data_IF_327616065859
#
_entry.id   IF_327616065859
#
_cell.length_a   1.000
_cell.length_b   1.000
_cell.length_c   1.000
_cell.angle_alpha   90.00
_cell.angle_beta   90.00
_cell.angle_gamma   90.00
#
_symmetry.space_group_name_H-M   'P 1'
#
loop_
_entity.id
_entity.type
_entity.pdbx_description
1 polymer ?
#
# COMPACT_ATOMS: atom_id res chain seq x y z
N UNK A 1 0.03 60.72 36.14
CA UNK A 1 -0.87 59.37 35.79
C UNK A 1 -1.36 59.38 34.03
N UNK A 2 -0.99 58.50 33.46
CA UNK A 2 -1.56 58.06 32.39
C UNK A 2 -0.91 56.96 31.91
N UNK A 3 -1.96 55.70 31.79
CA UNK A 3 -0.39 54.65 31.97
C UNK A 3 -0.52 53.78 30.05
N UNK A 4 0.19 53.80 29.51
CA UNK A 4 0.78 53.53 28.49
C UNK A 4 0.21 51.92 28.21
N UNK A 5 -0.69 51.28 27.64
CA UNK A 5 -1.01 50.09 27.47
C UNK A 5 -0.42 49.81 26.21
N UNK A 6 0.71 48.65 26.46
CA UNK A 6 1.32 48.00 25.38
C UNK A 6 0.41 47.15 24.60
N UNK A 7 -0.10 47.26 23.89
CA UNK A 7 -0.26 45.94 22.94
C UNK A 7 0.60 45.25 22.58
N UNK A 8 0.39 44.00 23.23
CA UNK A 8 1.32 43.12 22.66
C UNK A 8 0.72 41.97 21.24
N UNK A 9 1.21 42.72 20.27
CA UNK A 9 0.55 41.95 19.15
C UNK A 9 0.91 40.66 19.04
N UNK A 10 0.15 39.15 19.59
CA UNK A 10 0.82 38.25 19.55
C UNK A 10 0.80 37.75 17.30
N UNK A 11 1.74 37.76 17.13
CA UNK A 11 2.01 37.69 15.59
C UNK A 11 2.19 35.85 15.93
N UNK A 12 0.99 35.22 15.54
CA UNK A 12 0.49 34.19 14.81
C UNK A 12 1.27 34.22 13.70
N UNK A 13 2.09 34.24 13.35
CA UNK A 13 3.12 33.96 11.99
C UNK A 13 3.13 32.46 12.40
N UNK A 14 3.20 31.71 11.08
CA UNK A 14 2.87 30.33 10.40
C UNK A 14 4.47 29.50 11.14
N UNK A 15 3.90 28.69 11.56
CA UNK A 15 4.83 27.36 11.91
C UNK A 15 5.41 26.75 10.42
N UNK A 16 5.46 27.70 9.23
CA UNK A 16 6.69 27.56 8.26
C UNK A 16 8.26 27.75 8.30
N UNK A 17 8.73 26.74 9.38
CA UNK A 17 10.32 26.45 9.38
C UNK A 17 10.95 27.28 9.96
N UNK A 18 11.20 27.22 11.21
CA UNK A 18 12.50 27.82 11.97
C UNK A 18 13.05 27.03 11.10
N UNK A 19 14.57 27.27 10.40
CA UNK A 19 15.71 27.06 9.83
C UNK A 19 16.25 26.01 11.05
N UNK A 20 16.33 24.49 9.80
CA UNK A 20 17.01 23.33 10.71
C UNK A 20 18.62 23.69 11.79
N UNK A 21 19.40 24.52 10.83
CA UNK A 21 20.73 25.06 11.23
C UNK A 21 20.50 26.18 12.56
N UNK A 22 18.93 27.04 12.43
CA UNK A 22 19.07 27.62 13.75
C UNK A 22 18.23 27.23 14.64
N UNK A 23 17.36 25.98 14.47
CA UNK A 23 17.68 25.30 15.42
C UNK A 23 18.32 24.21 16.43
N UNK A 24 19.58 23.87 15.49
CA UNK A 24 20.74 23.17 16.11
C UNK A 24 21.56 24.14 16.63
N UNK A 25 21.26 25.52 16.50
CA UNK A 25 22.15 26.15 16.87
C UNK A 25 21.70 27.05 18.53
N UNK A 26 20.69 26.90 18.68
CA UNK A 26 20.11 28.11 19.78
C UNK A 26 19.63 26.27 20.61
N UNK A 27 19.14 25.25 20.13
CA UNK A 27 18.35 24.28 20.78
C UNK A 27 19.62 22.45 20.84
N UNK A 28 19.98 22.67 20.05
CA UNK A 28 20.78 21.72 19.77
C UNK A 28 20.11 20.12 19.03
N UNK A 29 21.19 19.27 18.62
CA UNK A 29 20.17 18.01 17.63
C UNK A 29 19.26 17.53 17.68
N UNK A 30 18.88 17.58 19.41
CA UNK A 30 17.53 16.84 19.55
C UNK A 30 16.24 17.22 19.61
N UNK A 31 16.36 19.00 19.12
CA UNK A 31 15.88 19.55 18.82
C UNK A 31 15.57 19.72 17.29
N UNK A 32 16.55 19.21 16.91
CA UNK A 32 16.39 19.52 15.33
C UNK A 32 15.89 18.14 14.93
N UNK A 33 16.25 16.99 15.92
CA UNK A 33 15.07 15.60 15.30
C UNK A 33 14.07 15.56 15.99
N UNK A 34 13.64 16.26 17.02
CA UNK A 34 12.34 16.47 17.33
C UNK A 34 11.12 17.21 15.78
N UNK A 35 11.65 18.54 15.44
CA UNK A 35 11.29 19.24 14.46
C UNK A 35 10.66 18.69 13.04
N UNK A 36 11.67 17.52 13.25
CA UNK A 36 11.15 16.49 11.90
C UNK A 36 10.53 15.55 11.67
N UNK A 37 10.86 14.95 13.32
CA UNK A 37 9.67 14.01 13.68
C UNK A 37 7.72 14.85 13.61
N UNK A 38 8.40 15.78 14.13
CA UNK A 38 6.51 16.81 14.37
C UNK A 38 6.64 16.78 13.07
N UNK A 39 7.33 17.56 12.17
CA UNK A 39 6.82 17.69 10.66
C UNK A 39 6.16 16.11 10.09
N UNK A 40 6.91 15.06 9.95
CA UNK A 40 6.11 13.86 9.69
C UNK A 40 4.86 13.89 10.17
N UNK A 41 4.63 14.01 11.05
CA UNK A 41 3.31 13.86 11.77
C UNK A 41 2.14 14.51 10.78
N UNK A 42 2.64 15.77 10.59
CA UNK A 42 1.56 16.70 10.05
C UNK A 42 1.10 16.60 8.58
N UNK A 43 -0.18 16.40 8.42
CA UNK A 43 -0.64 15.94 7.05
C UNK A 43 -0.43 17.30 6.34
N UNK A 44 -0.25 18.57 6.75
CA UNK A 44 -0.02 19.48 5.66
C UNK A 44 1.72 19.57 5.14
N UNK A 45 2.86 18.97 5.63
CA UNK A 45 4.22 18.21 5.29
C UNK A 45 4.03 17.72 3.87
N UNK A 46 3.30 16.83 4.23
CA UNK A 46 2.52 15.66 3.18
C UNK A 46 2.08 16.31 1.87
N UNK A 47 1.05 17.30 1.97
CA UNK A 47 0.60 17.40 1.14
C UNK A 47 1.48 18.42 0.14
N UNK A 48 1.94 19.40 0.42
CA UNK A 48 3.05 20.03 0.10
C UNK A 48 3.95 19.08 -1.10
N UNK A 49 4.62 18.21 0.22
CA UNK A 49 6.12 17.16 -0.51
C UNK A 49 5.22 16.40 -1.40
N UNK A 50 4.44 15.74 -1.31
CA UNK A 50 3.71 14.89 -2.34
C UNK A 50 2.46 15.26 -3.72
N UNK A 51 2.18 16.90 -3.47
CA UNK A 51 1.34 18.01 -3.87
C UNK A 51 1.61 17.82 -5.43
N UNK A 52 2.74 17.50 -6.24
CA UNK A 52 3.10 17.56 -7.56
C UNK A 52 2.83 16.34 -8.04
N UNK A 53 2.93 15.36 -7.19
CA UNK A 53 2.95 13.88 -7.60
C UNK A 53 1.30 13.21 -7.96
N UNK A 54 1.67 12.31 -9.32
CA UNK A 54 0.64 11.45 -9.28
C UNK A 54 0.01 11.24 -8.03
N UNK A 55 -1.17 10.79 -7.81
CA UNK A 55 -1.14 9.68 -6.74
C UNK A 55 -2.66 8.30 -7.08
N UNK A 56 -2.83 9.04 -8.22
CA UNK A 56 -4.02 8.45 -9.11
C UNK A 56 -4.18 6.73 -8.17
N UNK A 57 -2.84 5.91 -8.52
CA UNK A 57 -3.18 4.72 -8.63
C UNK A 57 -2.13 4.22 -7.23
N UNK A 58 -2.20 5.31 -6.11
CA UNK A 58 -1.17 5.66 -4.98
C UNK A 58 0.20 5.86 -4.72
N UNK A 59 0.90 6.01 -3.99
CA UNK A 59 2.13 6.43 -4.11
C UNK A 59 3.39 5.69 -3.54
N UNK A 60 4.50 5.63 -4.66
CA UNK A 60 5.49 4.49 -4.40
C UNK A 60 6.83 5.46 -4.59
N UNK A 61 7.84 4.88 -3.33
CA UNK A 61 8.98 5.73 -3.48
C UNK A 61 10.26 5.23 -4.32
N UNK A 62 9.77 3.86 -5.04
CA UNK A 62 10.58 3.27 -6.22
C UNK A 62 10.05 3.28 -7.17
N UNK A 63 10.80 3.89 -8.41
CA UNK A 63 10.22 3.41 -9.54
C UNK A 63 9.64 2.10 -9.82
N UNK A 64 7.72 1.99 -10.36
CA UNK A 64 7.55 0.55 -10.24
C UNK A 64 6.73 1.03 -11.78
N UNK A 65 6.39 -0.35 -12.13
CA UNK A 65 5.27 -0.74 -13.29
C UNK A 65 4.18 -0.84 -12.23
N UNK A 66 2.76 -0.64 -12.88
CA UNK A 66 1.71 -0.59 -12.09
C UNK A 66 0.65 -1.03 -13.06
N UNK A 67 -0.09 -2.34 -13.01
CA UNK A 67 -0.59 -2.96 -13.89
C UNK A 67 -2.47 -2.60 -13.11
N UNK A 68 -3.08 -1.93 -14.05
CA UNK A 68 -4.85 -1.84 -13.13
C UNK A 68 -5.49 -2.61 -14.01
N UNK A 69 -6.17 -3.40 -13.95
CA UNK A 69 -6.99 -4.07 -14.48
C UNK A 69 -8.64 -4.17 -13.88
N UNK A 70 -10.11 -3.54 -15.02
CA UNK A 70 -10.82 -3.73 -15.05
C UNK A 70 -11.81 -4.74 -15.18
N UNK A 71 -11.86 -5.11 -14.58
CA UNK A 71 -13.26 -6.43 -14.59
C UNK A 71 -14.03 -6.81 -15.45
N UNK A 72 -15.03 -5.04 -14.98
CA UNK A 72 -16.64 -5.09 -15.72
C UNK A 72 -15.81 -4.54 -17.70
N UNK A 73 -14.98 -3.79 -17.33
CA UNK A 73 -14.68 -3.02 -18.71
C UNK A 73 -14.01 -4.15 -19.10
N UNK A 74 -13.62 -5.03 -18.84
CA UNK A 74 -12.47 -6.00 -19.79
C UNK A 74 -11.06 -5.40 -20.05
N UNK A 75 -10.91 -4.38 -19.22
CA UNK A 75 -9.42 -3.82 -19.94
C UNK A 75 -8.63 -4.07 -18.64
N UNK A 76 -6.97 -3.90 -19.40
CA UNK A 76 -5.75 -3.61 -18.30
C UNK A 76 -5.28 -2.59 -18.93
N UNK A 77 -4.57 -1.66 -18.36
CA UNK A 77 -3.67 -0.78 -18.54
C UNK A 77 -2.20 -0.89 -17.78
N UNK A 78 -0.86 -1.07 -18.14
CA UNK A 78 -0.09 -0.63 -17.61
C UNK A 78 1.05 0.86 -17.82
N UNK A 79 0.94 1.10 -16.28
CA UNK A 79 1.68 2.65 -16.21
C UNK A 79 3.16 2.20 -15.48
N UNK A 80 4.13 3.15 -15.73
CA UNK A 80 5.25 3.24 -15.64
C UNK A 80 5.10 4.71 -14.65
N UNK A 81 5.63 4.28 -13.30
CA UNK A 81 5.32 5.38 -12.30
C UNK A 81 6.80 5.52 -11.83
N UNK A 82 7.20 6.89 -11.85
CA UNK A 82 8.27 6.97 -12.05
C UNK A 82 8.72 8.93 -11.43
N UNK A 83 9.42 9.16 -10.65
CA UNK A 83 9.61 10.40 -10.10
C UNK A 83 8.24 10.93 -9.29
N UNK A 84 7.09 10.38 -8.66
CA UNK A 84 6.01 10.75 -8.81
C UNK A 84 5.32 10.84 -10.45
N UNK A 85 5.09 10.57 -11.27
CA UNK A 85 4.73 10.77 -12.18
C UNK A 85 4.16 9.69 -13.11
N UNK A 86 3.08 9.27 -13.52
CA UNK A 86 2.16 8.17 -13.64
C UNK A 86 2.46 8.17 -15.53
N UNK A 87 3.04 7.77 -15.82
CA UNK A 87 2.71 7.19 -17.70
C UNK A 87 2.02 6.05 -18.18
N UNK A 88 0.93 6.15 -18.63
CA UNK A 88 0.42 5.40 -19.90
C UNK A 88 1.40 4.34 -20.65
N UNK A 89 1.72 3.40 -20.70
CA UNK A 89 2.30 2.32 -21.90
C UNK A 89 1.90 1.81 -22.33
N UNK A 90 0.47 1.05 -21.79
CA UNK A 90 0.09 -0.05 -23.00
C UNK A 90 -1.32 -0.15 -22.46
N UNK A 91 -2.53 -0.19 -22.97
CA UNK A 91 -4.04 -0.30 -22.83
C UNK A 91 -4.11 -1.80 -23.33
N UNK A 92 -4.81 -2.54 -23.17
CA UNK A 92 -5.86 -3.49 -23.98
C UNK A 92 -6.95 -4.09 -23.34
N UNK A 93 -7.65 -5.18 -24.19
CA UNK A 93 -8.92 -5.82 -23.50
C UNK A 93 -8.35 -7.12 -23.12
N UNK A 94 -9.23 -7.23 -22.19
CA UNK A 94 -8.66 -8.73 -21.58
C UNK A 94 -9.83 -9.52 -21.07
N UNK A 95 -9.38 -11.00 -20.88
CA UNK A 95 -10.81 -11.14 -20.15
C UNK A 95 -10.05 -11.95 -18.69
N UNK A 96 -11.03 -11.90 -18.37
CA UNK A 96 -10.95 -12.82 -16.49
C UNK A 96 -12.00 -13.32 -15.87
N UNK A 97 -11.61 -14.21 -15.08
CA UNK A 97 -12.50 -15.22 -14.76
C UNK A 97 -13.94 -14.73 -14.54
N UNK A 98 -14.37 -14.86 -13.78
CA UNK A 98 -16.07 -14.56 -12.59
C UNK A 98 -16.23 -13.14 -12.58
N UNK A 99 -16.93 -12.48 -11.67
CA UNK A 99 -17.10 -11.89 -10.74
C UNK A 99 -17.61 -11.80 -9.56
N UNK A 100 -17.11 -11.03 -8.45
CA UNK A 100 -17.37 -11.15 -7.41
C UNK A 100 -15.76 -11.18 -7.16
N UNK A 101 -15.58 -11.25 -5.63
CA UNK A 101 -14.31 -11.98 -5.09
C UNK A 101 -13.98 -13.35 -4.92
N UNK A 102 -12.88 -13.72 -5.48
CA UNK A 102 -12.16 -14.83 -5.25
C UNK A 102 -12.49 -15.71 -3.74
N UNK A 103 -12.44 -16.58 -3.12
CA UNK A 103 -12.60 -16.83 -2.05
C UNK A 103 -12.30 -18.08 -1.47
N UNK A 104 -12.10 -19.16 -2.74
CA UNK A 104 -11.82 -20.35 -2.42
C UNK A 104 -10.86 -20.42 -3.87
N UNK A 105 -10.43 -21.94 -3.82
CA UNK A 105 -9.87 -22.81 -5.13
C UNK A 105 -11.33 -23.34 -5.95
N UNK A 106 -11.10 -23.13 -7.21
CA UNK A 106 -12.05 -23.02 -8.17
C UNK A 106 -13.12 -23.03 -8.21
N UNK A 107 -13.40 -21.57 -7.90
CA UNK A 107 -14.47 -20.82 -7.84
C UNK A 107 -14.24 -19.87 -8.88
N UNK A 108 -13.68 -20.22 -9.49
CA UNK A 108 -13.29 -19.73 -11.09
C UNK A 108 -13.65 -17.94 -11.44
N UNK A 109 -12.95 -17.28 -10.33
CA UNK A 109 -12.83 -15.74 -10.20
C UNK A 109 -11.62 -15.25 -10.09
N UNK A 110 -11.65 -14.12 -11.07
CA UNK A 110 -10.24 -13.53 -10.55
C UNK A 110 -10.71 -12.23 -9.50
N UNK A 111 -9.68 -12.69 -8.55
CA UNK A 111 -9.15 -11.79 -7.77
C UNK A 111 -9.67 -10.47 -7.22
N UNK A 112 -10.11 -9.55 -6.30
CA UNK A 112 -10.55 -8.16 -6.48
C UNK A 112 -9.08 -7.50 -5.21
N UNK A 113 -8.10 -6.84 -5.78
CA UNK A 113 -7.32 -6.18 -4.66
C UNK A 113 -5.77 -6.21 -4.82
N UNK A 114 -4.64 -6.00 -4.08
CA UNK A 114 -3.34 -5.90 -4.87
C UNK A 114 -2.66 -6.43 -4.80
N UNK A 115 -1.70 -6.47 -5.76
CA UNK A 115 -0.91 -7.96 -5.99
C UNK A 115 0.26 -7.64 -6.50
N UNK A 116 1.15 -8.57 -6.59
CA UNK A 116 2.61 -8.37 -7.18
C UNK A 116 2.75 -9.23 -8.21
N UNK A 117 3.35 -8.94 -8.71
CA UNK A 117 4.25 -9.52 -9.85
C UNK A 117 5.47 -10.32 -9.74
N UNK A 118 4.97 -11.51 -9.33
CA UNK A 118 6.35 -12.76 -8.71
C UNK A 118 7.16 -13.11 -9.37
N UNK A 119 7.26 -13.31 -10.85
CA UNK A 119 7.58 -14.12 -11.71
C UNK A 119 6.99 -14.36 -13.24
N UNK A 120 7.86 -13.36 -14.03
CA UNK A 120 7.84 -13.55 -15.53
C UNK A 120 8.46 -15.03 -15.90
N UNK A 121 7.45 -16.22 -16.81
CA UNK A 121 8.49 -17.59 -17.48
C UNK A 121 7.20 -17.70 -18.31
N UNK A 122 7.55 -18.57 -19.26
CA UNK A 122 7.02 -19.20 -20.48
C UNK A 122 6.74 -20.14 -19.77
N UNK A 123 5.41 -20.57 -20.08
CA UNK A 123 4.34 -21.38 -19.86
C UNK A 123 4.90 -22.67 -20.26
N UNK A 124 4.79 -24.11 -19.71
CA UNK A 124 5.30 -25.64 -20.26
C UNK A 124 3.77 -25.66 -21.14
N UNK A 125 2.82 -25.30 -21.09
CA UNK A 125 1.92 -25.63 -21.64
C UNK A 125 1.26 -24.40 -22.39
N UNK A 126 0.45 -25.20 -23.76
CA UNK A 126 0.76 -24.06 -25.22
C UNK A 126 -0.50 -23.35 -24.73
N UNK A 127 -1.54 -23.64 -23.78
CA UNK A 127 -2.87 -23.23 -23.54
C UNK A 127 -2.26 -21.43 -22.69
N UNK A 128 -1.51 -21.04 -22.33
CA UNK A 128 -1.40 -20.35 -21.53
C UNK A 128 -0.53 -18.61 -22.38
N UNK A 129 -0.33 -19.62 -23.65
CA UNK A 129 0.35 -18.65 -24.68
C UNK A 129 2.04 -18.41 -24.48
N UNK A 130 2.54 -17.40 -25.60
CA UNK A 130 4.03 -17.50 -24.97
C UNK A 130 4.69 -16.99 -23.81
N UNK A 131 4.22 -15.78 -23.11
CA UNK A 131 4.49 -15.65 -22.15
C UNK A 131 3.57 -15.66 -20.76
N UNK A 132 3.76 -15.81 -19.53
CA UNK A 132 3.35 -15.62 -18.34
C UNK A 132 3.61 -14.72 -17.41
N UNK A 133 2.75 -14.02 -16.55
CA UNK A 133 3.28 -13.60 -15.11
C UNK A 133 2.13 -13.69 -13.86
N UNK A 134 3.29 -14.46 -13.09
CA UNK A 134 2.85 -14.82 -11.98
C UNK A 134 2.34 -14.00 -10.64
N UNK A 135 0.86 -13.89 -10.18
CA UNK A 135 0.62 -12.86 -9.02
C UNK A 135 0.56 -13.15 -7.65
N UNK A 136 0.59 -12.63 -6.79
CA UNK A 136 1.28 -12.86 -5.64
C UNK A 136 -0.41 -13.53 -4.63
N UNK A 137 -1.64 -13.73 -5.37
CA UNK A 137 -2.63 -13.88 -4.96
C UNK A 137 -2.31 -15.87 -4.39
N UNK A 138 -2.89 -15.75 -2.85
CA UNK A 138 -3.44 -15.05 -2.12
C UNK A 138 -2.77 -14.35 -1.16
N UNK A 139 -2.64 -12.81 -1.28
CA UNK A 139 -1.93 -12.33 -0.61
C UNK A 139 -2.63 -11.83 0.96
N UNK A 140 -1.19 -11.23 1.84
CA UNK A 140 -1.57 -11.07 3.27
C UNK A 140 -3.40 -11.18 3.66
N UNK A 141 -3.79 -10.38 2.94
CA UNK A 141 -5.25 -9.52 3.26
C UNK A 141 -6.10 -10.52 3.19
N UNK A 142 -5.90 -11.37 1.72
CA UNK A 142 -6.72 -12.81 1.60
C UNK A 142 -6.35 -13.86 2.38
N UNK A 143 -5.17 -13.99 2.88
CA UNK A 143 -4.84 -15.58 3.74
C UNK A 143 -5.49 -15.36 4.87
N UNK A 144 -5.83 -13.14 5.73
CA UNK A 144 -6.26 -13.71 7.01
C UNK A 144 -7.42 -13.84 6.71
N UNK A 145 -8.11 -13.45 6.11
CA UNK A 145 -9.94 -13.50 5.70
C UNK A 145 -9.97 -14.88 4.97
N UNK A 146 -9.47 -16.41 5.20
CA UNK A 146 -9.12 -17.24 5.02
C UNK A 146 -9.90 -17.65 3.80
N UNK A 147 -9.12 -16.95 2.48
CA UNK A 147 -9.42 -16.86 1.03
C UNK A 147 -8.37 -18.12 0.88
N UNK A 148 -8.44 -19.11 -0.17
CA UNK A 148 -8.30 -20.06 -0.71
C UNK A 148 -7.72 -20.80 -2.27
N UNK A 149 -6.88 -21.11 -2.60
CA UNK A 149 -6.19 -21.29 -4.07
C UNK A 149 -5.25 -20.08 -4.75
N UNK A 150 -4.87 -20.63 -5.86
CA UNK A 150 -3.15 -20.11 -6.65
C UNK A 150 -3.51 -19.94 -7.44
N UNK A 151 -2.42 -19.77 -8.30
CA UNK A 151 -2.10 -19.78 -9.70
C UNK A 151 -3.03 -18.39 -10.73
N UNK A 152 -3.13 -17.55 -10.23
CA UNK A 152 -3.55 -16.32 -10.73
C UNK A 152 -2.63 -15.62 -11.70
N UNK A 153 -2.74 -16.13 -13.03
CA UNK A 153 -1.72 -15.22 -13.48
C UNK A 153 -2.13 -13.96 -15.05
N UNK A 154 -1.29 -13.71 -14.86
CA UNK A 154 -1.29 -12.82 -16.01
C UNK A 154 -1.13 -13.21 -17.78
N UNK A 155 -1.59 -13.96 -18.23
CA UNK A 155 -1.02 -14.92 -20.03
C UNK A 155 -1.30 -14.81 -21.23
N UNK A 156 -0.95 -15.09 -21.99
CA UNK A 156 -1.48 -15.02 -23.51
C UNK A 156 -2.89 -16.02 -24.12
N UNK A 157 -3.47 -16.12 -24.95
CA UNK A 157 -4.32 -17.28 -25.68
C UNK A 157 -3.64 -18.50 -25.98
N UNK A 158 -3.84 -19.61 -26.19
CA UNK A 158 -3.63 -20.67 -26.58
C UNK A 158 -2.88 -20.46 -27.75
N UNK A 159 -1.87 -21.33 -28.01
CA UNK A 159 -0.94 -21.49 -28.99
C UNK A 159 -0.99 -22.22 -30.03
N UNK A 160 -0.82 -23.15 -31.39
CA UNK A 160 -0.66 -24.12 -32.51
C UNK A 160 -2.55 -24.88 -32.48
N UNK A 161 -3.13 -24.23 -33.00
CA UNK A 161 -4.40 -24.57 -33.17
C UNK A 161 -5.21 -25.15 -31.79
N UNK A 162 -4.90 -25.24 -30.79
CA UNK A 162 -5.44 -25.59 -29.49
C UNK A 162 -6.66 -24.02 -29.59
N UNK A 163 -7.49 -24.12 -28.92
CA UNK A 163 -9.22 -23.59 -29.17
C UNK A 163 -9.10 -23.14 -27.41
N UNK A 164 -9.66 -21.89 -27.33
CA UNK A 164 -9.43 -21.14 -25.43
C UNK A 164 -11.00 -22.29 -25.53
N UNK A 165 -11.41 -23.17 -24.16
CA UNK A 165 -12.30 -24.02 -23.75
C UNK A 165 -13.27 -22.57 -23.63
N UNK A 166 -13.32 -22.02 -23.10
CA UNK A 166 -14.22 -21.01 -23.09
C UNK A 166 -13.61 -19.73 -23.34
N UNK A 167 -14.54 -18.95 -24.36
CA UNK A 167 -14.26 -17.52 -25.20
C UNK A 167 -14.69 -16.45 -24.62
N UNK A 168 -15.42 -16.46 -23.71
CA UNK A 168 -15.50 -15.10 -22.75
C UNK A 168 -15.36 -15.00 -21.08
N UNK A 169 -14.56 -16.01 -20.65
CA UNK A 169 -13.64 -16.04 -19.53
C UNK A 169 -12.80 -16.92 -18.90
N UNK A 170 -12.40 -16.81 -18.10
CA UNK A 170 -11.01 -17.70 -17.77
C UNK A 170 -11.46 -18.30 -16.22
N UNK A 171 -10.63 -18.98 -16.04
CA UNK A 171 -10.89 -19.76 -14.36
C UNK A 171 -10.13 -19.17 -13.24
N UNK A 172 -10.28 -17.84 -13.48
CA UNK A 172 -9.52 -17.06 -12.59
C UNK A 172 -8.17 -15.98 -12.94
N UNK A 173 -7.59 -16.50 -14.27
CA UNK A 173 -6.27 -15.56 -14.95
C UNK A 173 -6.50 -14.71 -15.57
N UNK A 174 -5.79 -13.20 -16.13
CA UNK A 174 -6.25 -12.56 -16.68
C UNK A 174 -5.39 -12.58 -18.12
N UNK A 175 -5.89 -13.30 -19.11
CA UNK A 175 -5.85 -13.58 -20.67
C UNK A 175 -5.72 -12.25 -21.56
N UNK A 176 -4.63 -12.36 -22.54
CA UNK A 176 -4.64 -11.61 -23.37
C UNK A 176 -4.62 -12.23 -24.65
N UNK A 177 -4.70 -11.47 -26.20
CA UNK A 177 -4.29 -11.96 -27.39
C UNK A 177 -2.81 -12.30 -27.07
N UNK A 178 -1.92 -12.74 -28.05
CA UNK A 178 -0.79 -13.49 -28.12
C UNK A 178 0.29 -12.23 -28.60
N UNK A 179 -0.28 -11.69 -29.57
CA UNK A 179 0.63 -10.50 -29.88
C UNK A 179 0.62 -9.13 -29.11
N UNK A 180 -0.73 -9.06 -28.23
CA UNK A 180 -1.06 -7.85 -27.09
C UNK A 180 0.36 -8.26 -26.03
N UNK A 181 0.04 -9.83 -25.94
CA UNK A 181 0.85 -9.91 -24.75
C UNK A 181 2.37 -9.88 -24.79
N UNK A 182 2.89 -9.93 -25.81
CA UNK A 182 4.50 -9.79 -26.17
C UNK A 182 4.75 -8.65 -26.15
N UNK A 183 3.75 -7.62 -26.53
CA UNK A 183 4.35 -5.73 -26.43
C UNK A 183 3.76 -5.63 -25.16
N UNK A 184 3.32 -5.89 -24.21
CA UNK A 184 3.20 -5.77 -22.68
C UNK A 184 4.45 -6.47 -21.94
N UNK A 185 4.88 -7.21 -22.44
CA UNK A 185 6.16 -8.42 -22.03
C UNK A 185 7.02 -7.70 -22.59
N UNK A 186 7.45 -7.08 -23.91
CA UNK A 186 8.63 -5.95 -24.21
C UNK A 186 8.61 -5.04 -23.28
N UNK A 187 7.93 -4.24 -22.52
CA UNK A 187 7.71 -2.91 -21.67
C UNK A 187 8.16 -3.67 -20.44
N UNK A 188 7.23 -4.75 -19.80
CA UNK A 188 7.49 -5.29 -18.55
C UNK A 188 8.58 -6.09 -18.37
N UNK A 189 9.02 -6.72 -19.15
CA UNK A 189 10.17 -7.33 -18.99
C UNK A 189 10.41 -8.52 -17.37
N UNK A 190 11.17 -8.91 -16.92
CA UNK A 190 11.01 -9.20 -15.20
C UNK A 190 11.15 -8.11 -14.27
N UNK A 191 10.89 -6.64 -14.84
CA UNK A 191 10.98 -5.46 -13.89
C UNK A 191 10.05 -5.76 -12.56
N UNK A 192 8.46 -6.89 -12.79
CA UNK A 192 7.86 -6.98 -12.05
C UNK A 192 6.70 -6.03 -11.96
N UNK A 193 5.96 -5.59 -10.77
CA UNK A 193 5.25 -4.62 -10.60
C UNK A 193 4.16 -4.77 -9.57
N UNK A 194 3.25 -4.06 -9.12
CA UNK A 194 1.89 -4.23 -8.87
C UNK A 194 0.87 -4.11 -9.64
N UNK A 195 0.16 -4.92 -9.98
CA UNK A 195 -1.58 -5.30 -10.16
C UNK A 195 -2.60 -5.12 -8.88
N UNK A 196 -3.17 -3.61 -9.60
CA UNK A 196 -4.40 -3.58 -8.92
C UNK A 196 -5.50 -4.16 -10.09
N UNK A 197 -6.36 -5.00 -9.17
CA UNK A 197 -7.31 -5.80 -9.92
C UNK A 197 -9.25 -5.02 -9.03
N UNK A 198 -9.30 -4.62 -9.83
CA UNK A 198 -11.00 -3.70 -9.76
C UNK A 198 -11.93 -4.59 -10.56
N UNK A 199 -13.28 -4.80 -9.43
CA UNK A 199 -14.56 -5.41 -9.37
C UNK A 199 -14.84 -4.75 -10.67
N UNK A 200 -15.07 -3.26 -10.37
CA UNK A 200 -16.07 -2.13 -11.34
C UNK A 200 -15.71 -1.16 -10.91
N UNK A 201 -15.08 -0.14 -12.16
CA UNK A 201 -14.36 1.11 -11.58
C UNK A 201 -12.98 0.99 -11.32
N UNK A 202 -12.22 1.86 -11.26
CA UNK A 202 -11.03 1.89 -11.15
C UNK A 202 -11.04 2.56 -9.60
N UNK A 203 -10.07 1.73 -8.67
CA UNK A 203 -10.33 2.35 -7.06
C UNK A 203 -9.10 3.10 -7.68
N UNK A 204 -9.35 4.64 -7.08
CA UNK A 204 -8.16 6.09 -6.99
C UNK A 204 -8.14 6.66 -5.85
N UNK A 205 -6.82 6.85 -5.54
CA UNK A 205 -6.48 7.74 -4.59
C UNK A 205 -6.15 9.00 -4.52
N UNK A 206 -6.43 10.21 -3.49
CA UNK A 206 -6.53 11.62 -3.71
C UNK A 206 -4.81 11.99 -2.43
N UNK A 207 -4.57 12.14 -3.14
CA UNK A 207 -3.13 13.17 -2.85
C UNK A 207 -3.48 13.04 -1.06
N UNK A 208 -4.92 14.11 -1.09
CA UNK A 208 -4.80 14.20 0.56
C UNK A 208 -4.96 13.01 1.54
N UNK A 209 -5.71 11.76 0.75
CA UNK A 209 -5.73 10.49 1.73
C UNK A 209 -4.05 10.06 1.74
N UNK A 210 -3.41 10.10 0.71
CA UNK A 210 -2.13 9.99 0.76
C UNK A 210 -0.83 10.89 2.31
N UNK A 211 -1.78 12.02 1.93
CA UNK A 211 -0.99 12.84 3.07
C UNK A 211 -1.40 12.47 4.54
N UNK A 212 -2.72 12.20 4.99
CA UNK A 212 -3.21 11.88 5.82
C UNK A 212 -2.39 10.39 6.47
N UNK A 213 -2.57 9.38 5.49
CA UNK A 213 -1.40 7.92 5.96
C UNK A 213 -0.42 8.03 6.95
N UNK A 214 0.27 9.07 5.52
CA UNK A 214 1.47 9.30 5.75
C UNK A 214 1.90 10.04 7.16
N UNK A 215 0.85 10.92 7.57
CA UNK A 215 0.87 11.55 8.81
C UNK A 215 0.63 10.92 9.56
N UNK A 216 -0.59 10.15 9.92
CA UNK A 216 -1.12 9.22 10.75
C UNK A 216 -0.32 7.51 11.27
N UNK A 217 0.66 7.23 9.74
CA UNK A 217 1.35 6.46 10.44
C UNK A 217 2.99 6.97 11.02
N UNK A 218 3.40 8.14 10.84
CA UNK A 218 4.24 8.90 11.31
C UNK A 218 3.89 9.00 13.13
N UNK A 219 3.12 9.23 13.31
CA UNK A 219 1.70 9.47 14.87
C UNK A 219 2.18 8.25 15.34
N UNK A 220 1.66 6.92 14.55
CA UNK A 220 1.68 5.74 15.26
C UNK A 220 3.23 4.76 15.58
N UNK A 221 4.08 5.32 14.55
CA UNK A 221 5.35 5.20 15.02
C UNK A 221 6.03 5.91 16.55
N UNK A 222 5.66 7.01 16.56
CA UNK A 222 6.05 8.22 17.50
C UNK A 222 5.22 7.15 18.69
N UNK A 223 3.91 6.52 18.87
CA UNK A 223 3.45 6.27 20.41
C UNK A 223 4.04 4.63 20.42
N UNK A 224 4.49 3.99 19.38
CA UNK A 224 5.41 2.50 19.25
C UNK A 224 6.41 3.03 20.04
N UNK A 225 7.39 4.09 19.63
CA UNK A 225 9.04 4.39 20.37
C UNK A 225 8.42 4.64 21.78
N UNK A 226 7.43 5.53 21.83
CA UNK A 226 7.33 6.35 23.37
C UNK A 226 7.10 5.15 23.87
N UNK A 227 6.25 4.28 24.05
CA UNK A 227 5.80 2.82 24.72
C UNK A 227 4.31 3.92 25.15
N UNK A 228 3.31 4.47 24.18
CA UNK A 228 2.45 4.98 24.79
C UNK A 228 1.08 3.88 24.17
N UNK A 229 1.12 2.66 24.99
CA UNK A 229 0.42 1.84 24.33
C UNK A 229 -1.06 2.18 24.04
N UNK A 230 -1.68 2.91 24.90
CA UNK A 230 -3.21 3.76 24.91
C UNK A 230 -3.29 4.77 23.43
N UNK A 231 -2.37 5.56 22.67
CA UNK A 231 -2.17 6.45 21.83
C UNK A 231 -1.98 5.02 20.72
N UNK A 232 -1.01 4.24 20.69
CA UNK A 232 -0.58 2.62 19.87
C UNK A 232 -1.94 1.93 19.60
N UNK A 233 -2.51 1.51 20.54
CA UNK A 233 -3.77 1.17 20.17
C UNK A 233 -4.89 1.54 19.82
N UNK A 234 -5.17 2.97 19.81
CA UNK A 234 -6.44 3.11 19.20
C UNK A 234 -5.86 3.61 17.72
N UNK A 235 -4.81 3.32 17.32
CA UNK A 235 -4.51 3.04 15.47
C UNK A 235 -5.10 1.86 15.15
N UNK A 236 -5.68 0.83 16.14
CA UNK A 236 -6.47 -0.38 15.58
C UNK A 236 -7.50 -0.31 15.46
N UNK A 237 -7.77 -1.20 14.02
CA UNK A 237 -9.57 -1.36 14.38
C UNK A 237 -9.96 -3.01 15.42
N UNK A 238 -11.14 -2.58 15.55
CA UNK A 238 -11.69 -3.53 16.63
C UNK A 238 -12.09 -5.00 15.98
N UNK A 239 -11.99 -4.95 14.30
CA UNK A 239 -11.64 -6.42 13.84
C UNK A 239 -10.45 -6.35 13.49
N UNK A 240 -9.68 -5.96 13.84
CA UNK A 240 -8.34 -6.00 13.35
C UNK A 240 -7.56 -7.62 13.71
N UNK A 241 -7.06 -8.21 12.51
CA UNK A 241 -6.13 -9.76 12.14
C UNK A 241 -4.53 -9.23 11.72
N UNK A 242 -4.10 -9.85 12.68
CA UNK A 242 -2.43 -10.06 12.49
C UNK A 242 -2.04 -11.19 11.05
N UNK A 243 -1.33 -10.87 10.71
CA UNK A 243 -0.56 -12.17 9.50
C UNK A 243 -1.11 -13.48 10.40
N UNK A 244 -0.75 -13.81 11.31
CA UNK A 244 -1.22 -15.30 11.86
C UNK A 244 -2.45 -15.36 12.38
N UNK A 245 -3.36 -14.47 12.41
CA UNK A 245 -4.56 -14.34 12.46
C UNK A 245 -5.47 -14.04 13.96
N UNK A 246 -4.16 -13.15 14.73
CA UNK A 246 -4.18 -13.10 16.25
C UNK A 246 -5.26 -11.88 16.29
N UNK A 247 -6.09 -11.74 16.83
CA UNK A 247 -7.32 -10.88 16.89
C UNK A 247 -7.34 -9.36 18.11
N UNK A 248 -7.68 -8.93 17.54
CA UNK A 248 -7.37 -7.16 18.48
C UNK A 248 -7.31 -7.95 20.12
N UNK A 249 -8.12 -8.06 20.78
CA UNK A 249 -8.03 -8.49 22.19
C UNK A 249 -6.96 -9.28 22.58
N UNK A 250 -6.09 -10.45 22.10
CA UNK A 250 -5.09 -10.93 22.23
C UNK A 250 -3.75 -10.28 21.98
N UNK A 251 -3.76 -9.44 21.26
CA UNK A 251 -2.56 -8.09 20.74
C UNK A 251 -2.87 -7.20 21.34
N UNK A 252 -3.55 -7.06 21.47
CA UNK A 252 -3.84 -5.22 22.82
C UNK A 252 -2.70 -5.52 23.90
N UNK A 253 -3.60 -7.19 24.52
CA UNK A 253 -2.95 -7.99 25.83
C UNK A 253 -1.55 -8.07 26.05
N UNK A 254 -1.33 -8.24 24.62
CA UNK A 254 0.31 -9.15 24.26
C UNK A 254 1.01 -7.37 24.55
N UNK A 255 0.82 -6.70 23.42
CA UNK A 255 1.32 -5.13 23.21
C UNK A 255 1.61 -4.16 24.36
N UNK A 256 0.19 -4.70 25.82
CA UNK A 256 0.18 -4.11 27.17
C UNK A 256 1.46 -4.73 28.05
N UNK A 257 1.79 -5.65 27.88
CA UNK A 257 2.72 -6.58 27.91
C UNK A 257 4.19 -5.92 27.73
N UNK A 258 5.08 -5.72 26.70
CA UNK A 258 5.59 -5.49 25.85
C UNK A 258 6.07 -3.72 26.47
N UNK A 259 4.80 -2.97 25.79
CA UNK A 259 4.91 -1.77 26.44
C UNK A 259 5.44 -1.27 27.94
N UNK A 260 4.98 -2.39 28.79
CA UNK A 260 4.83 -2.21 30.41
C UNK A 260 7.02 -2.47 30.62
N UNK A 261 7.43 -2.73 29.59
CA UNK A 261 9.09 -2.33 30.24
C UNK A 261 9.58 -0.92 29.37
N UNK A 262 9.09 -0.75 29.08
CA UNK A 262 9.20 0.62 28.52
C UNK A 262 11.10 0.42 27.89
N UNK A 263 10.95 -0.04 27.66
CA UNK A 263 11.94 -0.45 26.69
C UNK A 263 12.57 0.71 25.13
N UNK A 264 13.83 0.70 25.61
CA UNK A 264 14.03 1.68 24.33
C UNK A 264 14.22 1.81 22.75
N UNK A 265 13.43 1.86 22.16
CA UNK A 265 13.27 1.60 20.94
C UNK A 265 13.99 2.85 19.42
N UNK A 266 14.57 1.86 18.77
CA UNK A 266 15.05 2.64 17.40
C UNK A 266 13.80 1.96 16.29
N UNK A 267 13.16 2.69 15.69
CA UNK A 267 12.25 2.68 14.36
C UNK A 267 12.98 3.27 13.39
N UNK A 268 13.38 2.90 12.22
CA UNK A 268 13.51 3.69 11.12
C UNK A 268 12.41 2.96 10.19
N UNK A 269 11.91 3.73 9.05
CA UNK A 269 10.41 3.27 7.92
C UNK A 269 11.40 3.74 6.81
N UNK A 270 11.57 3.47 5.43
CA UNK A 270 12.18 3.61 4.60
C UNK A 270 11.35 3.01 3.30
N UNK A 271 11.62 3.50 2.04
CA UNK A 271 10.68 2.53 0.66
C UNK A 271 9.40 2.18 1.07
N UNK A 272 8.58 3.58 1.05
CA UNK A 272 7.55 3.62 1.00
C UNK A 272 6.30 2.80 -0.05
N UNK A 273 5.21 2.35 -0.10
CA UNK A 273 4.64 2.00 -0.95
C UNK A 273 3.09 2.34 -0.43
N UNK A 274 2.21 2.90 -1.21
CA UNK A 274 0.79 3.07 -0.52
C UNK A 274 -0.14 3.24 -2.03
N UNK A 275 -1.26 1.87 -1.81
CA UNK A 275 -2.32 1.14 -2.58
C UNK A 275 -3.15 1.52 -2.63
N UNK A 276 -4.32 2.57 -3.15
CA UNK A 276 -5.66 2.01 -3.07
C UNK A 276 -5.74 0.28 -3.06
N UNK A 277 -6.77 -0.36 -1.99
CA UNK A 277 -6.89 -1.20 -2.33
C UNK A 277 -8.56 -1.94 -2.82
N UNK A 278 -8.66 -2.67 -4.06
CA UNK A 278 -9.76 -2.81 -4.52
C UNK A 278 -10.34 -3.69 -3.51
N UNK A 279 -11.85 -3.16 -3.53
CA UNK A 279 -12.72 -4.35 -2.53
C UNK A 279 -14.29 -4.04 -3.07
N UNK A 280 -14.69 -5.04 -2.76
CA UNK A 280 -16.52 -5.71 -3.59
C UNK A 280 -16.76 -5.04 -2.35
N UNK A 281 -16.81 -5.97 -1.06
CA UNK A 281 -16.94 -5.98 0.21
C UNK A 281 -17.04 -4.77 0.94
N UNK A 282 -15.46 -4.16 1.23
CA UNK A 282 -15.17 -3.48 2.61
C UNK A 282 -14.99 -2.18 1.62
N UNK A 283 -15.56 -1.02 2.72
CA UNK A 283 -15.31 0.77 1.93
C UNK A 283 -14.07 0.60 1.67
N UNK A 284 -13.59 2.02 1.18
CA UNK A 284 -11.96 2.35 0.63
C UNK A 284 -10.70 2.24 1.85
N UNK A 285 -10.15 1.40 1.22
CA UNK A 285 -9.06 1.10 2.49
C UNK A 285 -7.74 0.71 1.82
N UNK A 286 -6.60 0.72 2.09
CA UNK A 286 -5.03 1.13 1.75
C UNK A 286 -4.14 -0.46 1.42
N UNK A 287 -3.36 -0.46 1.29
CA UNK A 287 -2.02 -1.44 1.58
C UNK A 287 -1.15 -0.14 1.54
N UNK A 288 -0.66 -0.34 3.13
CA UNK A 288 0.85 0.27 3.14
C UNK A 288 1.69 -0.37 3.79
N UNK A 289 2.63 -0.68 2.58
CA UNK A 289 4.20 -1.32 2.69
C UNK A 289 5.24 -0.60 2.85
N UNK A 290 6.44 -0.95 3.66
CA UNK A 290 7.41 0.35 3.77
C UNK A 290 8.50 -0.85 4.83
N UNK A 291 9.94 -1.04 4.23
CA UNK A 291 11.14 -1.31 4.85
C UNK A 291 11.19 -0.95 6.03
N UNK A 292 10.88 -1.62 7.10
CA UNK A 292 11.62 -1.64 8.79
C UNK A 292 12.51 -1.60 9.34
N UNK A 293 13.31 -0.63 10.07
CA UNK A 293 14.48 -1.35 10.92
C UNK A 293 14.20 -0.96 12.59
N UNK A 294 13.83 -2.06 13.00
CA UNK A 294 13.57 -2.21 14.48
C UNK A 294 14.58 -2.55 15.01
N UNK A 295 15.32 -2.13 16.24
CA UNK A 295 16.16 -2.23 17.50
C UNK A 295 15.64 -1.87 18.62
N UNK A 296 15.72 -2.99 19.78
CA UNK A 296 15.54 -2.67 20.99
C UNK A 296 16.64 -3.28 21.64
N UNK A 297 16.94 -2.90 23.06
CA UNK A 297 17.99 -4.14 23.78
C UNK A 297 18.00 -5.89 23.52
N UNK A 298 16.65 -6.12 23.64
CA UNK A 298 16.54 -7.61 23.55
C UNK A 298 16.07 -8.34 22.03
N UNK A 299 15.83 -7.48 21.46
CA UNK A 299 14.95 -7.78 19.54
C UNK A 299 15.85 -6.88 18.74
N UNK A 300 15.71 -7.30 17.40
CA UNK A 300 16.23 -7.02 16.36
C UNK A 300 15.11 -7.62 15.23
N UNK A 301 14.70 -6.64 14.06
CA UNK A 301 14.25 -7.06 12.74
C UNK A 301 14.52 -6.00 12.17
N UNK A 302 14.88 -6.39 10.32
CA UNK A 302 15.07 -5.99 9.32
C UNK A 302 13.99 -6.95 8.12
N UNK A 303 13.01 -5.90 7.64
CA UNK A 303 11.92 -6.59 6.69
C UNK A 303 11.06 -5.52 6.48
N UNK A 304 10.37 -6.19 5.60
CA UNK A 304 9.10 -5.44 4.92
C UNK A 304 7.98 -5.24 5.91
N UNK A 305 7.66 -4.29 6.12
CA UNK A 305 5.86 -4.34 6.70
C UNK A 305 5.31 -3.70 6.39
N UNK A 306 4.02 -4.83 6.14
CA UNK A 306 2.78 -4.79 5.44
C UNK A 306 1.23 -4.57 6.54
N UNK A 307 0.66 -3.40 6.12
CA UNK A 307 -0.14 -2.71 6.92
C UNK A 307 -1.84 -2.76 6.01
N UNK A 308 -2.72 -2.92 6.30
CA UNK A 308 -3.87 -2.78 5.45
C UNK A 308 -4.98 -2.12 6.47
N UNK A 309 -4.96 -0.75 5.68
CA UNK A 309 -5.61 0.49 6.76
C UNK A 309 -6.57 1.38 6.12
N UNK A 310 -7.51 1.43 6.80
CA UNK A 310 -9.00 2.50 6.08
C UNK A 310 -8.50 3.99 6.62
N UNK A 311 -9.29 4.88 6.43
CA UNK A 311 -9.58 5.77 6.95
C UNK A 311 -10.93 6.56 7.31
N UNK A 312 -11.25 6.29 8.44
CA UNK A 312 -12.19 7.17 9.09
C UNK A 312 -12.26 8.91 9.56
N UNK A 313 -12.63 9.55 8.76
CA UNK A 313 -12.40 11.09 8.74
C UNK A 313 -10.57 10.85 8.54
N UNK A 314 -9.82 11.91 9.13
CA UNK A 314 -8.62 12.23 9.14
C UNK A 314 -7.84 10.99 10.35
N UNK A 315 -8.49 9.96 10.52
CA UNK A 315 -7.99 8.94 11.36
C UNK A 315 -7.58 7.65 10.62
N UNK A 316 -6.54 7.15 11.04
CA UNK A 316 -6.04 5.75 10.50
C UNK A 316 -6.75 5.08 11.39
N UNK A 317 -7.29 3.43 10.66
CA UNK A 317 -7.48 2.51 11.73
C UNK A 317 -6.61 1.60 10.67
N UNK A 318 -5.73 0.44 11.44
CA UNK A 318 -5.24 -0.53 11.23
C UNK A 318 -6.28 -1.76 11.29
N UNK A 319 -6.57 -2.68 10.09
CA UNK A 319 -7.37 -3.82 9.85
C UNK A 319 -6.62 -5.25 9.88
N UNK A 320 -5.19 -5.30 9.35
CA UNK A 320 -4.30 -6.51 9.21
C UNK A 320 -2.74 -5.50 9.18
N UNK A 321 -1.68 -6.60 9.98
CA UNK A 321 -0.91 -5.97 10.10
C UNK A 321 0.34 -7.65 9.73
N UNK A 322 1.11 -7.06 8.66
CA UNK A 322 2.45 -8.43 8.76
C UNK A 322 4.01 -7.38 9.66
#
# INVERSE_FOLDING_TARGET
>A
MRKFGLLVLACLSGLFGKDLEQIYLDEGIIAVQNAIESNLQSKNYWEKRIGNMDTKYGYYEDDIFLVVVDKKAKNLSLYDYKDGKLTNKFNNEVLTGLMGDKLVEGDLKTPVGVYEITRRFIPSDNYYGPVAFSLSYPNIYDKVKGRTGGGIWIHGFPMNGNMRIDTYKTKGCVAFENDKIIQFDEILKDNGGMVLINENNVTEASSAQIATIFAELFKWKKAWGDSDVKAYLDFYDKEFLRFDGMKFSDFANMKKSIFSKKEDKFIQFTKFSISPYPSTSEGSFFRVSFKEKYRTATYKFDGIKTLYVKLVGDKMKILVEQ
#
